data_IF_890937707208
#
_entry.id   IF_890937707208
#
_cell.length_a   1.000
_cell.length_b   1.000
_cell.length_c   1.000
_cell.angle_alpha   90.00
_cell.angle_beta   90.00
_cell.angle_gamma   90.00
#
_symmetry.space_group_name_H-M   'P 1'
#
loop_
_entity.id
_entity.type
_entity.pdbx_description
1 polymer ?
#
# COMPACT_ATOMS: atom_id res chain seq x y z
N UNK A 1 -1.17 1.43 13.96
CA UNK A 1 -2.21 1.40 13.43
C UNK A 1 -3.37 2.26 12.94
N UNK A 2 -4.18 2.40 11.88
CA UNK A 2 -4.90 3.68 11.74
C UNK A 2 -6.12 3.52 12.08
N UNK A 3 -6.82 4.72 12.69
CA UNK A 3 -7.69 4.77 12.70
C UNK A 3 -8.35 4.59 14.49
N UNK A 4 -7.15 4.49 15.25
CA UNK A 4 -7.28 3.94 16.79
C UNK A 4 -8.39 4.74 17.39
N UNK A 5 -8.30 5.83 17.22
CA UNK A 5 -9.26 6.69 18.34
C UNK A 5 -11.16 6.33 17.77
N UNK A 6 -11.23 5.75 16.82
CA UNK A 6 -12.67 4.84 16.57
C UNK A 6 -12.79 3.53 16.08
N UNK A 7 -11.74 2.96 16.48
CA UNK A 7 -11.14 1.24 16.13
C UNK A 7 -10.87 0.45 17.28
N UNK A 8 -10.34 0.82 18.02
CA UNK A 8 -9.46 0.48 19.16
C UNK A 8 -8.49 0.45 19.19
N UNK A 9 -7.65 -0.15 20.32
CA UNK A 9 -5.89 0.07 20.44
C UNK A 9 -5.53 -1.67 20.69
N UNK A 10 -6.32 -2.41 20.22
CA UNK A 10 -5.17 -3.82 19.93
C UNK A 10 -6.04 -4.28 18.67
N UNK A 11 -5.36 -5.16 17.92
CA UNK A 11 -5.65 -5.76 16.84
C UNK A 11 -7.40 -6.59 16.73
N UNK A 12 -7.13 -6.92 17.87
CA UNK A 12 -8.54 -8.00 18.11
C UNK A 12 -9.63 -7.06 18.17
N UNK A 13 -9.51 -5.94 18.61
CA UNK A 13 -10.60 -4.80 18.74
C UNK A 13 -10.96 -3.90 17.43
N UNK A 14 -9.72 -3.83 16.51
CA UNK A 14 -9.80 -3.49 15.70
C UNK A 14 -10.07 -4.81 14.08
N UNK A 15 -9.87 -5.41 14.45
CA UNK A 15 -10.68 -7.02 13.36
C UNK A 15 -12.05 -6.76 13.74
N UNK A 16 -12.08 -7.06 15.68
CA UNK A 16 -13.77 -7.11 15.53
C UNK A 16 -14.77 -6.04 15.27
N UNK A 17 -14.60 -4.52 15.05
CA UNK A 17 -15.25 -3.59 14.13
C UNK A 17 -15.04 -3.83 12.84
N UNK A 18 -14.09 -4.18 12.13
CA UNK A 18 -14.27 -4.73 10.75
C UNK A 18 -14.92 -5.80 10.69
N UNK A 19 -14.78 -6.58 11.39
CA UNK A 19 -15.60 -7.98 11.49
C UNK A 19 -17.04 -7.81 11.41
N UNK A 20 -17.49 -6.61 11.90
CA UNK A 20 -18.99 -6.00 12.04
C UNK A 20 -19.42 -6.47 10.65
N UNK A 21 -18.89 -6.29 9.85
CA UNK A 21 -19.36 -6.70 7.94
C UNK A 21 -20.31 -7.93 7.62
N UNK A 22 -19.18 -8.81 8.58
CA UNK A 22 -19.75 -9.97 8.16
C UNK A 22 -21.38 -10.16 8.83
N UNK A 23 -22.28 -11.32 8.14
CA UNK A 23 -23.68 -11.14 8.49
C UNK A 23 -24.20 -12.38 7.92
N UNK A 24 -25.28 -12.85 8.42
CA UNK A 24 -25.54 -14.19 8.27
C UNK A 24 -25.86 -14.59 6.65
N UNK A 25 -25.62 -15.29 5.74
CA UNK A 25 -25.38 -15.85 4.18
C UNK A 25 -24.49 -15.58 3.66
N UNK A 26 -23.72 -14.03 3.89
CA UNK A 26 -22.68 -14.02 3.16
C UNK A 26 -21.36 -15.04 2.85
N UNK A 27 -20.39 -14.41 2.90
CA UNK A 27 -19.27 -14.91 2.08
C UNK A 27 -18.11 -14.28 3.01
N UNK A 28 -16.95 -14.99 3.53
CA UNK A 28 -15.73 -14.05 3.85
C UNK A 28 -14.58 -14.89 3.33
N UNK A 29 -13.78 -14.02 2.48
CA UNK A 29 -12.59 -13.77 2.37
C UNK A 29 -11.57 -13.12 2.78
N UNK A 30 -10.26 -13.50 3.25
CA UNK A 30 -9.18 -12.45 3.79
C UNK A 30 -7.78 -13.09 3.64
N UNK A 31 -7.23 -12.30 3.29
CA UNK A 31 -5.86 -12.67 3.54
C UNK A 31 -5.64 -13.26 4.94
N UNK A 32 -4.39 -14.13 4.98
CA UNK A 32 -3.43 -14.34 6.14
C UNK A 32 -3.65 -13.30 7.52
N UNK A 33 -4.26 -13.14 8.33
CA UNK A 33 -4.16 -11.87 9.25
C UNK A 33 -2.86 -12.43 10.36
N UNK A 34 -2.54 -11.28 11.61
CA UNK A 34 -1.71 -12.13 12.90
C UNK A 34 -2.94 -12.42 13.12
N UNK A 35 -2.85 -13.74 14.38
CA UNK A 35 -3.32 -14.54 14.74
C UNK A 35 -4.52 -14.08 16.02
N UNK A 36 -4.28 -13.15 16.28
CA UNK A 36 -5.24 -12.30 17.35
C UNK A 36 -6.40 -11.50 16.20
N UNK A 37 -5.67 -11.28 14.87
CA UNK A 37 -6.84 -10.81 14.57
C UNK A 37 -7.81 -11.72 12.95
N UNK A 38 -6.59 -12.99 13.10
CA UNK A 38 -7.52 -14.03 12.46
C UNK A 38 -8.47 -14.64 13.74
N UNK A 39 -8.55 -14.68 14.74
CA UNK A 39 -9.46 -15.54 15.93
C UNK A 39 -10.91 -15.45 16.23
N UNK A 40 -10.90 -13.44 15.93
CA UNK A 40 -11.49 -12.96 16.01
C UNK A 40 -12.31 -13.36 14.54
N UNK A 41 -12.00 -13.04 13.36
CA UNK A 41 -12.43 -13.11 11.89
C UNK A 41 -13.33 -14.59 11.90
N UNK A 42 -12.64 -15.42 12.36
CA UNK A 42 -13.05 -16.98 11.96
C UNK A 42 -14.10 -17.33 13.53
N UNK A 43 -13.86 -16.42 14.85
CA UNK A 43 -15.00 -16.62 15.43
C UNK A 43 -16.44 -16.25 14.84
N UNK A 44 -16.05 -14.29 14.98
CA UNK A 44 -17.50 -13.55 14.26
C UNK A 44 -18.22 -15.03 12.90
N UNK A 45 -17.16 -15.38 12.17
CA UNK A 45 -17.66 -16.02 11.00
C UNK A 45 -18.39 -17.21 11.27
N UNK A 46 -18.07 -18.10 12.29
CA UNK A 46 -18.83 -19.03 12.71
C UNK A 46 -20.41 -18.84 13.66
N UNK A 47 -19.70 -17.30 14.38
CA UNK A 47 -21.43 -17.03 14.81
C UNK A 47 -22.10 -16.97 14.40
N UNK A 48 -21.78 -16.20 12.74
CA UNK A 48 -22.97 -16.09 12.11
C UNK A 48 -22.98 -17.03 10.90
N UNK A 49 -22.20 -18.36 10.87
CA UNK A 49 -22.68 -19.77 10.25
C UNK A 49 -21.78 -19.30 8.53
N UNK A 50 -21.22 -18.74 8.83
CA UNK A 50 -21.04 -18.41 7.15
C UNK A 50 -18.85 -19.21 7.06
N UNK A 51 -18.76 -19.62 5.88
CA UNK A 51 -17.44 -19.80 5.45
C UNK A 51 -16.20 -18.73 5.31
N UNK A 52 -15.23 -18.73 6.08
CA UNK A 52 -14.75 -18.25 6.06
C UNK A 52 -13.44 -18.72 4.98
N UNK A 53 -13.09 -17.77 3.87
CA UNK A 53 -11.87 -18.77 3.24
C UNK A 53 -10.62 -17.57 3.29
N UNK A 54 -9.53 -18.13 3.65
CA UNK A 54 -7.86 -17.86 3.58
C UNK A 54 -7.32 -17.73 2.95
N UNK A 55 -7.21 -16.12 1.90
CA UNK A 55 -6.30 -16.37 0.53
C UNK A 55 -4.62 -16.45 0.96
N UNK A 56 -4.18 -17.15 0.85
CA UNK A 56 -2.58 -17.76 1.04
C UNK A 56 -1.85 -17.07 -0.21
N UNK A 57 -1.18 -16.25 -0.44
CA UNK A 57 -0.25 -15.48 -0.72
C UNK A 57 0.65 -16.47 -1.31
N UNK A 58 1.09 -17.54 -0.67
CA UNK A 58 2.29 -18.47 -0.17
C UNK A 58 2.09 -19.54 -1.40
N UNK A 59 0.59 -19.56 -1.89
CA UNK A 59 0.24 -20.58 -2.98
C UNK A 59 0.87 -19.74 -4.30
N UNK A 60 1.09 -18.70 -4.90
CA UNK A 60 1.39 -17.65 -5.68
C UNK A 60 2.89 -17.71 -5.92
N UNK A 61 2.94 -18.03 -6.90
CA UNK A 61 4.47 -17.70 -7.38
C UNK A 61 4.70 -16.33 -8.11
N UNK A 62 5.99 -15.77 -7.95
CA UNK A 62 6.32 -14.11 -9.02
C UNK A 62 7.08 -15.07 -10.03
N UNK A 63 7.02 -14.68 -11.08
CA UNK A 63 7.43 -15.32 -12.35
C UNK A 63 8.33 -13.73 -12.78
N UNK A 64 8.25 -12.80 -12.83
CA UNK A 64 8.82 -11.82 -13.08
C UNK A 64 7.92 -10.48 -12.16
N UNK A 65 8.54 -9.54 -11.69
CA UNK A 65 8.69 -8.25 -11.38
C UNK A 65 9.21 -7.67 -11.84
N UNK A 66 8.74 -5.76 -11.50
CA UNK A 66 9.57 -4.50 -11.73
C UNK A 66 8.75 -3.26 -11.11
N UNK A 67 9.06 -2.39 -10.93
CA UNK A 67 8.40 -1.26 -10.50
C UNK A 67 7.38 -0.57 -11.65
N UNK A 68 6.99 -1.15 -12.59
CA UNK A 68 6.12 -1.41 -13.32
C UNK A 68 4.52 -2.23 -13.02
N UNK A 69 5.22 -3.06 -12.39
CA UNK A 69 4.70 -4.50 -12.12
C UNK A 69 4.98 -5.54 -12.36
N UNK A 70 4.07 -7.06 -11.43
CA UNK A 70 4.12 -8.40 -11.61
C UNK A 70 3.76 -9.24 -12.64
N UNK A 71 4.35 -10.36 -12.76
CA UNK A 71 3.09 -11.71 -13.73
C UNK A 71 3.57 -12.31 -12.72
N UNK A 72 2.53 -13.37 -11.94
CA UNK A 72 1.80 -14.19 -10.71
C UNK A 72 1.96 -15.31 -11.66
N UNK A 73 1.79 -16.83 -11.15
CA UNK A 73 1.35 -18.06 -11.24
C UNK A 73 0.73 -18.51 -10.18
N UNK A 74 -0.83 -18.65 -10.25
CA UNK A 74 -1.46 -19.11 -9.03
C UNK A 74 -2.50 -20.06 -9.28
N UNK A 75 -2.81 -20.95 -8.75
CA UNK A 75 -3.09 -22.09 -9.11
C UNK A 75 -3.21 -22.71 -10.43
N UNK A 76 -2.21 -22.75 -11.03
CA UNK A 76 -1.79 -23.20 -13.02
C UNK A 76 -1.82 -21.99 -13.36
N UNK A 77 -2.61 -21.13 -13.37
CA UNK A 77 -2.75 -19.90 -14.59
C UNK A 77 -2.31 -18.66 -13.95
N UNK A 78 -1.23 -17.85 -15.36
CA UNK A 78 -0.56 -17.14 -15.16
C UNK A 78 -1.47 -15.65 -14.99
N UNK A 79 -1.25 -14.68 -14.68
CA UNK A 79 -2.02 -13.35 -14.19
C UNK A 79 -0.52 -12.26 -14.14
N UNK A 80 -1.02 -11.08 -15.14
CA UNK A 80 -0.10 -9.99 -14.93
C UNK A 80 -1.13 -9.14 -14.46
N UNK A 81 -0.03 -8.41 -13.38
CA UNK A 81 -0.41 -7.14 -12.73
C UNK A 81 0.17 -5.75 -12.80
N UNK A 82 -0.05 -5.14 -14.05
CA UNK A 82 0.15 -3.71 -13.26
C UNK A 82 0.31 -2.68 -12.41
N UNK A 83 0.17 -3.17 -11.20
CA UNK A 83 0.13 -2.58 -10.00
C UNK A 83 1.86 -3.14 -9.85
N UNK A 84 2.86 -1.94 -9.22
CA UNK A 84 3.78 -2.44 -7.92
C UNK A 84 3.35 -2.25 -6.88
N UNK A 85 4.42 -2.81 -5.98
CA UNK A 85 4.79 -2.77 -4.52
C UNK A 85 4.85 -4.54 -4.58
N UNK A 86 5.60 -4.79 -3.97
CA UNK A 86 5.78 -6.11 -2.74
C UNK A 86 4.14 -6.77 -2.24
N UNK A 87 3.16 -6.01 -1.94
CA UNK A 87 2.52 -6.12 -1.64
C UNK A 87 0.98 -6.73 -2.48
N UNK A 88 1.54 -6.45 -3.69
CA UNK A 88 -0.31 -6.70 -4.73
C UNK A 88 -0.16 -7.99 -4.99
N UNK A 89 1.14 -8.80 -4.64
CA UNK A 89 0.90 -10.15 -5.51
C UNK A 89 -0.06 -11.10 -4.10
N UNK A 90 -0.54 -10.35 -2.76
CA UNK A 90 -1.30 -11.06 -1.70
C UNK A 90 -2.68 -10.39 -2.29
N UNK A 91 -3.05 -8.61 -2.59
CA UNK A 91 -4.05 -8.25 -2.68
C UNK A 91 -4.57 -9.13 -4.36
N UNK A 92 -4.19 -9.76 -5.11
CA UNK A 92 -4.29 -10.31 -6.44
C UNK A 92 -4.60 -11.85 -5.85
N UNK A 93 -3.91 -12.35 -4.77
CA UNK A 93 -4.85 -13.66 -4.44
C UNK A 93 -6.03 -13.48 -3.39
N UNK A 94 -5.79 -12.30 -3.05
CA UNK A 94 -7.07 -11.87 -2.27
C UNK A 94 -8.00 -11.94 -3.19
N UNK A 95 -8.42 -11.06 -4.35
CA UNK A 95 -9.25 -10.74 -5.27
C UNK A 95 -9.96 -12.27 -6.30
N UNK A 96 -8.42 -12.84 -6.80
CA UNK A 96 -8.72 -13.98 -7.14
C UNK A 96 -9.81 -15.32 -6.40
N UNK A 97 -9.53 -15.14 -4.94
CA UNK A 97 -9.85 -16.28 -4.04
C UNK A 97 -11.80 -15.28 -3.76
N UNK A 98 -12.33 -13.97 -3.90
CA UNK A 98 -12.86 -13.44 -4.01
C UNK A 98 -13.83 -13.91 -4.82
N UNK A 99 -13.34 -13.72 -5.97
CA UNK A 99 -13.91 -14.26 -7.82
C UNK A 99 -14.43 -15.35 -7.41
N UNK A 100 -13.23 -16.41 -6.96
CA UNK A 100 -13.91 -17.81 -7.00
C UNK A 100 -15.14 -18.38 -5.77
N UNK A 101 -14.83 -17.70 -4.82
CA UNK A 101 -16.17 -17.43 -4.20
C UNK A 101 -17.67 -16.75 -4.99
N UNK A 102 -17.36 -16.06 -5.58
CA UNK A 102 -18.65 -15.70 -6.39
C UNK A 102 -19.17 -16.70 -7.27
N UNK A 103 -18.10 -17.35 -8.01
CA UNK A 103 -18.77 -18.43 -9.02
C UNK A 103 -19.31 -19.35 -8.05
N UNK A 104 -19.09 -19.90 -6.86
CA UNK A 104 -19.70 -20.38 -6.33
C UNK A 104 -21.00 -20.16 -5.64
N UNK A 105 -21.21 -19.18 -5.68
CA UNK A 105 -22.35 -18.16 -5.48
C UNK A 105 -23.41 -18.22 -6.73
N UNK A 106 -22.89 -18.43 -7.62
CA UNK A 106 -23.70 -18.52 -8.70
C UNK A 106 -23.57 -17.10 -9.48
N UNK A 107 -22.14 -16.26 -9.85
CA UNK A 107 -21.82 -15.51 -10.24
C UNK A 107 -20.80 -15.98 -11.12
N UNK A 108 -20.73 -16.81 -12.34
CA UNK A 108 -19.04 -17.26 -13.05
C UNK A 108 -18.58 -16.16 -13.50
N UNK A 109 -17.45 -16.59 -13.15
CA UNK A 109 -16.38 -15.54 -14.04
C UNK A 109 -15.16 -16.39 -14.65
N UNK A 110 -15.61 -16.45 -16.58
CA UNK A 110 -14.19 -17.42 -17.09
C UNK A 110 -13.08 -17.36 -16.86
N UNK A 111 -12.15 -17.56 -17.11
CA UNK A 111 -10.77 -17.75 -16.83
C UNK A 111 -9.87 -16.31 -17.57
N UNK A 112 -10.53 -16.13 -18.65
CA UNK A 112 -9.73 -15.07 -19.80
C UNK A 112 -10.33 -13.04 -19.00
N UNK A 113 -11.88 -13.34 -18.35
CA UNK A 113 -12.42 -12.08 -18.07
C UNK A 113 -11.38 -11.88 -16.39
N UNK A 114 -11.00 -12.95 -15.56
CA UNK A 114 -10.14 -12.63 -14.59
C UNK A 114 -8.51 -12.33 -14.33
N UNK A 115 -7.98 -12.96 -15.97
CA UNK A 115 -6.35 -12.75 -16.56
C UNK A 115 -7.02 -10.83 -17.09
N UNK A 116 -7.98 -10.97 -17.77
CA UNK A 116 -8.12 -9.32 -18.04
C UNK A 116 -8.57 -8.42 -17.07
N UNK A 117 -9.28 -8.61 -16.49
CA UNK A 117 -9.79 -7.90 -14.97
C UNK A 117 -8.23 -7.31 -14.70
N UNK A 118 -7.22 -8.34 -13.73
CA UNK A 118 -5.95 -8.37 -13.46
C UNK A 118 -4.93 -7.25 -14.10
N UNK A 119 -5.24 -7.77 -15.90
CA UNK A 119 -4.24 -7.42 -16.56
C UNK A 119 -4.43 -5.52 -16.91
N UNK A 120 -5.97 -4.95 -17.12
CA UNK A 120 -5.78 -3.98 -16.72
C UNK A 120 -6.80 -2.93 -15.56
N UNK A 121 -6.45 -3.61 -14.22
CA UNK A 121 -6.62 -2.78 -13.11
C UNK A 121 -5.43 -1.76 -12.87
N UNK A 122 -6.13 -0.56 -12.68
CA UNK A 122 -5.58 0.43 -12.21
C UNK A 122 -5.88 1.30 -11.02
N UNK A 123 -4.68 1.72 -10.40
CA UNK A 123 -4.50 2.05 -9.07
C UNK A 123 -3.90 3.07 -8.70
N UNK A 124 -4.53 4.53 -8.89
CA UNK A 124 -3.69 5.75 -8.84
C UNK A 124 -2.61 5.74 -7.88
N UNK A 125 -1.68 6.33 -7.33
CA UNK A 125 -1.02 6.12 -5.63
C UNK A 125 -0.93 5.32 -4.92
N UNK A 126 -0.71 4.38 -5.37
CA UNK A 126 -0.25 2.69 -4.95
C UNK A 126 0.64 2.19 -5.43
N UNK A 127 2.29 2.87 -5.24
CA UNK A 127 2.93 2.72 -5.84
C UNK A 127 2.99 2.70 -7.49
N UNK A 128 2.54 3.87 -8.01
CA UNK A 128 2.62 4.22 -9.51
C UNK A 128 3.65 5.08 -10.07
N UNK A 129 3.76 4.26 -10.72
CA UNK A 129 5.21 5.04 -11.89
C UNK A 129 4.29 6.13 -12.50
N UNK A 130 4.78 7.50 -12.72
CA UNK A 130 3.88 8.79 -13.42
C UNK A 130 4.95 9.09 -14.26
N UNK A 131 6.18 9.14 -14.09
CA UNK A 131 7.63 9.25 -15.07
C UNK A 131 8.47 8.13 -15.06
N UNK A 132 9.25 7.86 -16.37
CA UNK A 132 10.37 7.42 -16.16
C UNK A 132 11.34 7.57 -16.40
N UNK A 133 11.61 8.79 -17.00
CA UNK A 133 12.94 9.65 -16.96
C UNK A 133 12.67 11.11 -16.74
N UNK A 134 13.22 11.17 -15.27
CA UNK A 134 13.96 10.35 -14.09
C UNK A 134 12.44 9.76 -13.98
N UNK A 135 13.05 8.56 -12.53
CA UNK A 135 11.65 7.85 -12.90
C UNK A 135 11.02 8.52 -11.30
N UNK A 136 9.97 8.56 -11.41
CA UNK A 136 8.72 8.92 -10.92
C UNK A 136 8.04 8.34 -9.84
N UNK A 137 7.92 8.08 -8.79
CA UNK A 137 6.43 7.17 -8.20
C UNK A 137 5.87 8.11 -7.25
N UNK A 138 4.34 7.69 -7.49
CA UNK A 138 3.60 8.36 -5.72
C UNK A 138 3.14 7.34 -5.63
N UNK A 139 3.22 7.47 -4.43
CA UNK A 139 2.66 6.61 -3.13
C UNK A 139 1.58 7.43 -2.06
N UNK A 140 0.63 6.80 -1.67
CA UNK A 140 -0.58 7.43 -0.41
C UNK A 140 -0.39 6.66 0.44
N UNK A 141 1.43 5.87 1.01
CA UNK A 141 1.22 5.87 2.48
C UNK A 141 1.47 7.16 3.56
N UNK A 142 0.49 6.73 4.73
CA UNK A 142 0.24 7.34 5.24
C UNK A 142 -0.30 7.01 6.99
N UNK A 143 0.40 6.01 6.73
CA UNK A 143 0.04 5.05 8.08
C UNK A 143 1.27 4.15 8.25
N UNK A 144 1.50 3.29 9.80
CA UNK A 144 2.99 2.88 10.05
C UNK A 144 2.85 1.69 9.33
N UNK A 145 1.61 0.86 9.02
CA UNK A 145 1.65 -0.54 8.24
C UNK A 145 1.71 -0.27 6.72
N UNK A 146 1.40 0.67 6.01
CA UNK A 146 1.57 1.31 4.31
C UNK A 146 2.89 1.82 4.50
N UNK A 147 3.68 2.51 5.53
CA UNK A 147 4.88 2.62 5.67
C UNK A 147 5.93 1.67 5.65
N UNK A 148 5.74 0.20 6.08
CA UNK A 148 6.47 -0.68 6.18
C UNK A 148 6.04 -1.86 4.29
N UNK A 149 5.27 -1.56 4.15
CA UNK A 149 5.16 -2.21 2.70
C UNK A 149 5.89 -0.84 1.68
N UNK A 150 5.54 0.42 1.96
CA UNK A 150 6.04 1.23 0.79
C UNK A 150 7.36 0.71 1.20
N UNK A 151 8.75 0.88 2.46
CA UNK A 151 9.86 0.44 3.05
C UNK A 151 10.69 -0.79 1.75
N UNK A 152 9.51 -1.24 2.12
CA UNK A 152 10.08 -3.00 1.77
C UNK A 152 9.93 -2.75 0.24
N UNK A 153 8.98 -1.89 -0.64
CA UNK A 153 9.54 -1.73 -1.76
C UNK A 153 10.32 -1.01 -2.49
N UNK A 154 10.33 -0.13 -1.76
CA UNK A 154 11.50 0.51 -2.24
C UNK A 154 13.08 0.26 -1.68
N UNK A 155 13.31 -1.00 -0.95
CA UNK A 155 14.08 -1.42 -0.68
C UNK A 155 14.84 -2.87 -1.88
N UNK A 156 13.43 -2.89 -2.18
CA UNK A 156 13.08 -4.05 -3.14
C UNK A 156 13.62 -3.62 -4.82
N UNK A 157 12.61 -2.28 -5.04
CA UNK A 157 13.00 -1.85 -6.47
C UNK A 157 13.96 -1.22 -6.91
N UNK A 158 14.71 -0.38 -5.68
CA UNK A 158 15.26 0.84 -6.02
C UNK A 158 16.91 0.95 -5.11
N UNK A 159 16.86 -0.28 -4.28
CA UNK A 159 18.19 -0.91 -3.68
C UNK A 159 19.29 0.28 -4.35
N UNK A 160 20.09 0.92 -3.79
CA UNK A 160 21.39 1.49 -4.89
C UNK A 160 20.94 2.64 -5.40
N UNK A 161 19.78 2.79 -5.83
CA UNK A 161 19.62 4.52 -6.35
C UNK A 161 19.51 5.35 -5.63
N UNK A 162 19.89 6.66 -5.68
CA UNK A 162 19.57 8.21 -5.44
C UNK A 162 18.14 8.42 -5.44
N UNK A 163 17.78 8.91 -4.22
CA UNK A 163 16.02 8.97 -4.09
C UNK A 163 16.17 10.35 -3.83
N UNK A 164 15.57 11.11 -4.23
CA UNK A 164 14.53 12.41 -3.76
C UNK A 164 13.25 12.20 -3.57
N UNK A 165 13.12 12.70 -2.00
CA UNK A 165 11.77 12.33 -1.68
C UNK A 165 10.72 13.74 -1.01
N UNK A 166 10.03 13.98 -1.80
CA UNK A 166 8.64 14.68 -1.72
C UNK A 166 7.82 14.07 -0.82
N UNK A 167 7.97 14.91 0.36
CA UNK A 167 6.94 14.41 1.19
C UNK A 167 5.61 15.55 1.91
N UNK A 168 4.67 15.05 1.68
CA UNK A 168 3.57 16.21 2.58
C UNK A 168 2.96 14.85 3.24
N UNK A 169 2.42 15.18 4.47
CA UNK A 169 1.82 14.51 5.89
C UNK A 169 0.11 15.02 6.72
N UNK A 170 -0.56 14.75 6.76
CA UNK A 170 -2.00 15.21 7.88
C UNK A 170 -1.54 14.90 9.18
N UNK A 171 -1.22 16.33 9.97
CA UNK A 171 -1.05 16.19 11.58
C UNK A 171 -2.05 15.29 12.32
N UNK A 172 -2.89 14.85 11.96
CA UNK A 172 -3.95 13.74 12.66
C UNK A 172 -3.67 12.36 12.85
N UNK A 173 -2.29 11.89 11.46
CA UNK A 173 -1.82 10.69 11.40
C UNK A 173 -0.72 10.92 12.28
N UNK A 174 -0.27 9.53 12.26
CA UNK A 174 1.25 8.78 13.12
C UNK A 174 2.39 9.09 11.91
N UNK A 175 2.43 10.22 11.45
CA UNK A 175 3.39 10.70 10.21
C UNK A 175 4.79 10.71 10.95
N UNK A 176 5.15 10.90 12.32
CA UNK A 176 6.56 10.32 12.71
C UNK A 176 7.15 8.92 12.73
N UNK A 177 6.53 8.06 12.50
CA UNK A 177 6.37 6.34 12.18
C UNK A 177 6.46 6.68 10.75
N UNK A 178 5.62 7.02 10.22
CA UNK A 178 6.16 6.88 8.40
C UNK A 178 7.58 7.53 8.58
N UNK A 179 8.15 8.74 8.59
CA UNK A 179 8.94 9.67 8.62
C UNK A 179 10.18 8.37 9.29
N UNK A 180 10.17 7.93 10.53
CA UNK A 180 11.14 6.68 11.06
C UNK A 180 11.84 5.89 10.02
N UNK A 181 10.52 5.17 9.68
CA UNK A 181 10.52 3.74 8.23
C UNK A 181 10.98 4.46 7.21
N UNK A 182 10.80 5.67 6.11
CA UNK A 182 11.11 6.34 4.71
C UNK A 182 12.15 7.03 4.98
N UNK A 183 12.49 7.64 5.83
CA UNK A 183 13.28 9.29 5.21
C UNK A 183 14.92 8.82 5.33
N UNK A 184 15.26 7.26 6.08
CA UNK A 184 16.56 6.82 5.76
C UNK A 184 16.87 6.53 4.46
N UNK A 185 16.12 6.25 3.88
CA UNK A 185 15.98 6.07 2.36
C UNK A 185 16.63 6.68 0.92
N UNK A 186 16.23 8.28 1.28
CA UNK A 186 16.51 9.36 0.44
C UNK A 186 17.83 9.88 0.92
N UNK A 187 18.28 10.41 -0.13
CA UNK A 187 19.16 11.29 -0.21
C UNK A 187 19.04 12.90 -0.32
N UNK A 188 17.46 13.15 -0.40
CA UNK A 188 17.11 13.83 -0.60
C UNK A 188 15.95 14.34 -0.16
N UNK A 189 15.58 15.17 1.27
CA UNK A 189 13.66 15.29 1.43
C UNK A 189 13.56 16.65 0.93
N UNK A 190 12.07 16.88 0.57
CA UNK A 190 11.35 18.19 0.02
C UNK A 190 10.32 17.94 0.92
N UNK A 191 9.87 19.05 1.87
CA UNK A 191 8.60 18.59 2.10
C UNK A 191 7.60 19.70 1.70
N UNK A 192 6.77 19.33 1.99
CA UNK A 192 5.06 20.39 1.59
C UNK A 192 4.16 20.22 2.29
N UNK A 193 3.41 21.22 2.23
CA UNK A 193 1.98 21.07 3.01
C UNK A 193 1.21 20.73 1.80
N UNK A 194 -0.06 19.83 2.07
CA UNK A 194 -0.64 19.09 1.01
C UNK A 194 -1.97 20.04 1.00
N UNK A 195 -1.93 20.75 -0.25
CA UNK A 195 -2.37 22.30 -0.80
C UNK A 195 -4.52 21.54 -0.26
N UNK A 196 -5.19 22.60 0.04
CA UNK A 196 -6.32 22.73 0.27
C UNK A 196 -6.94 21.87 1.00
N UNK A 197 -6.03 21.47 2.09
CA UNK A 197 -6.30 20.76 3.26
C UNK A 197 -6.20 20.99 4.75
N UNK A 198 -6.96 21.57 5.32
CA UNK A 198 -6.99 22.59 7.51
C UNK A 198 -5.88 20.97 7.81
N UNK A 199 -5.60 19.69 7.74
CA UNK A 199 -5.31 18.82 8.39
C UNK A 199 -3.65 18.41 7.86
N UNK A 200 -3.08 19.06 6.91
CA UNK A 200 -1.98 19.07 6.53
C UNK A 200 -1.14 19.47 7.26
N UNK A 201 0.10 18.94 7.75
CA UNK A 201 1.00 19.69 8.54
C UNK A 201 1.98 20.62 7.78
N UNK A 202 2.07 22.06 8.41
CA UNK A 202 3.04 22.57 7.55
C UNK A 202 4.31 22.41 7.18
N UNK A 203 4.71 22.65 5.85
CA UNK A 203 6.06 22.01 5.46
C UNK A 203 7.58 21.82 6.46
N UNK A 204 7.42 23.49 7.06
CA UNK A 204 8.86 23.73 8.17
C UNK A 204 8.51 22.81 9.34
N UNK A 205 7.37 22.42 9.80
CA UNK A 205 7.11 21.46 10.78
C UNK A 205 7.44 20.36 10.51
N UNK A 206 7.08 19.64 9.32
CA UNK A 206 7.88 18.37 8.70
C UNK A 206 9.26 18.32 8.65
N UNK A 207 9.58 19.43 8.13
CA UNK A 207 10.84 19.15 7.70
C UNK A 207 11.67 19.47 9.57
N UNK A 208 11.22 19.91 10.05
CA UNK A 208 11.97 19.86 11.67
C UNK A 208 11.66 18.06 12.52
N UNK A 209 10.33 17.88 11.86
CA UNK A 209 10.46 16.35 12.01
C UNK A 209 11.74 15.59 11.84
N UNK A 210 11.57 15.77 9.82
CA UNK A 210 12.23 14.93 9.21
C UNK A 210 13.50 15.10 9.58
N UNK A 211 14.26 16.24 9.62
CA UNK A 211 15.71 16.16 10.13
C UNK A 211 16.24 15.53 11.07
N UNK A 212 15.38 15.12 12.12
CA UNK A 212 15.53 14.03 13.06
C UNK A 212 16.72 12.46 12.79
N UNK A 213 15.87 12.18 11.45
CA UNK A 213 16.18 11.40 10.84
C UNK A 213 17.02 11.48 9.36
N UNK A 214 16.46 12.36 8.79
CA UNK A 214 17.64 12.50 7.67
C UNK A 214 18.25 14.52 7.54
N UNK A 215 19.08 14.59 7.69
CA UNK A 215 19.31 16.11 8.05
C UNK A 215 19.81 16.68 6.91
N UNK A 216 19.11 16.41 5.45
CA UNK A 216 19.11 16.58 4.29
C UNK A 216 17.32 16.66 3.40
N UNK A 217 17.50 17.57 4.48
CA UNK A 217 15.85 17.99 4.49
C UNK A 217 16.19 19.14 4.12
N UNK A 218 14.73 20.12 3.35
CA UNK A 218 14.18 21.21 3.12
C UNK A 218 12.86 21.41 2.80
N UNK A 219 11.96 22.15 3.72
CA UNK A 219 10.89 23.02 3.59
C UNK A 219 10.73 23.68 2.33
N UNK A 220 9.48 23.57 1.57
CA UNK A 220 9.25 23.72 0.02
C UNK A 220 7.95 24.44 0.78
N UNK A 221 7.45 25.73 -0.40
CA UNK A 221 6.34 27.01 -0.12
C UNK A 221 5.23 25.85 -0.85
N UNK A 222 5.53 25.24 -2.00
CA UNK A 222 4.70 24.95 -2.78
C UNK A 222 4.83 23.29 -3.45
N UNK A 223 4.13 22.26 -3.76
CA UNK A 223 4.16 21.03 -3.95
C UNK A 223 4.45 21.58 -5.60
N UNK A 224 4.13 22.47 -6.22
CA UNK A 224 5.06 22.87 -7.82
C UNK A 224 6.76 23.21 -7.80
N UNK A 225 7.32 23.80 -6.85
CA UNK A 225 8.72 24.34 -6.22
C UNK A 225 9.00 22.66 -6.06
N UNK A 226 8.50 22.40 -4.84
CA UNK A 226 8.98 20.71 -4.32
C UNK A 226 9.46 19.56 -6.02
N UNK A 227 8.30 19.89 -6.49
CA UNK A 227 8.88 19.15 -7.96
C UNK A 227 9.38 19.57 -8.97
N UNK A 228 9.79 20.90 -8.98
CA UNK A 228 10.74 21.60 -9.85
C UNK A 228 11.90 21.69 -9.36
N UNK A 229 12.45 21.79 -8.29
CA UNK A 229 13.56 21.58 -7.40
C UNK A 229 14.01 20.36 -7.47
N UNK A 230 13.10 18.88 -7.20
CA UNK A 230 13.25 17.77 -7.48
C UNK A 230 14.03 17.22 -8.75
N UNK A 231 13.33 17.81 -10.05
CA UNK A 231 13.62 17.62 -11.27
C UNK A 231 15.19 18.25 -11.88
N UNK A 232 15.24 19.41 -11.15
CA UNK A 232 17.02 20.13 -10.74
C UNK A 232 17.90 19.26 -10.32
N UNK A 233 17.46 18.28 -9.60
CA UNK A 233 18.45 17.55 -8.65
C UNK A 233 18.90 16.29 -9.21
N UNK A 234 17.24 16.22 -9.93
CA UNK A 234 17.76 14.25 -10.33
C UNK A 234 18.36 14.47 -11.79
N UNK A 235 19.45 13.20 -11.32
CA UNK A 235 19.52 12.67 -12.95
C UNK A 235 18.71 11.68 -13.69
N UNK A 236 18.56 11.26 -15.18
CA UNK A 236 18.19 9.73 -15.84
C UNK A 236 17.74 8.67 -14.47
N UNK A 237 18.92 8.49 -13.74
CA UNK A 237 18.52 6.96 -13.22
C UNK A 237 18.29 7.16 -11.89
N UNK A 238 17.76 8.48 -11.12
CA UNK A 238 17.71 8.79 -9.76
C UNK A 238 15.93 8.58 -10.05
N UNK A 239 15.44 8.54 -8.46
CA UNK A 239 14.14 7.90 -7.93
C UNK A 239 13.14 9.31 -7.41
#
# INVERSE_FOLDING_TARGET
MDHMSFLGNTLAQIAEKKAGIIKDGCRVVTARQKPEAMQVIERISREHGTKCTIADASEAEVLKESCLGQTIRYRGEEYEIPLAGVYQKENAVVALNALKVLDELGFPTAAEQKKEGLRTVNWNGRFTVICKKPLVVVDGAHNPAAADMMAASIEHYFKGKRIIYIMGVFADKDYRSVIQKTAHFADRILTIQTPDNIRALPAGELAKTVSEYNPNVQAMDTIKDAVEEAFSLAGEQDV
#
